data_IF_768618314329
#
_entry.id   IF_768618314329
#
_cell.length_a   1.000
_cell.length_b   1.000
_cell.length_c   1.000
_cell.angle_alpha   90.00
_cell.angle_beta   90.00
_cell.angle_gamma   90.00
#
_symmetry.space_group_name_H-M   'P 1'
#
loop_
_entity.id
_entity.type
_entity.pdbx_description
1 polymer ?
#
# COMPACT_ATOMS: atom_id res chain seq x y z
N UNK A 1 7.37 24.45 -20.74
CA UNK A 1 7.86 25.70 -20.88
C UNK A 1 8.23 25.72 -19.45
N UNK A 2 9.29 26.92 -19.57
CA UNK A 2 9.84 27.33 -18.03
C UNK A 2 9.20 28.59 -17.47
N UNK A 3 9.20 28.27 -16.47
CA UNK A 3 8.05 29.55 -16.04
C UNK A 3 9.14 30.36 -15.23
N UNK A 4 8.91 31.82 -15.27
CA UNK A 4 10.23 32.88 -14.00
C UNK A 4 10.24 31.94 -12.80
N UNK A 5 8.98 31.44 -12.66
CA UNK A 5 9.06 31.02 -11.10
C UNK A 5 10.04 29.86 -10.82
N UNK A 6 10.55 28.89 -11.77
CA UNK A 6 11.68 27.59 -12.26
C UNK A 6 10.83 26.88 -12.13
N UNK A 7 9.54 26.91 -12.10
CA UNK A 7 8.71 25.67 -12.87
C UNK A 7 8.78 25.20 -14.16
N UNK A 8 8.66 23.90 -14.27
CA UNK A 8 8.21 23.58 -15.53
C UNK A 8 6.55 22.59 -16.12
N UNK A 9 6.23 23.59 -17.15
CA UNK A 9 5.02 23.30 -17.01
C UNK A 9 4.75 22.17 -18.45
N UNK A 10 4.84 20.62 -18.29
CA UNK A 10 4.33 20.00 -19.40
C UNK A 10 3.48 20.04 -20.61
N UNK A 11 3.24 20.65 -21.70
CA UNK A 11 1.90 20.48 -22.53
C UNK A 11 1.90 19.14 -22.58
N UNK A 12 1.42 18.12 -22.64
CA UNK A 12 1.14 16.80 -22.34
C UNK A 12 -0.17 16.65 -23.64
N UNK A 13 -0.60 17.44 -24.27
CA UNK A 13 -1.72 17.49 -24.90
C UNK A 13 -1.32 16.58 -26.43
N UNK A 14 -0.01 16.94 -27.15
CA UNK A 14 -0.05 16.31 -28.29
C UNK A 14 0.83 14.90 -27.97
N UNK A 15 1.36 14.71 -26.53
CA UNK A 15 1.59 13.32 -26.07
C UNK A 15 0.51 12.75 -25.54
N UNK A 16 -0.76 12.93 -25.25
CA UNK A 16 -1.77 12.08 -24.99
C UNK A 16 -2.38 10.95 -25.54
N UNK A 17 -2.55 11.02 -27.24
CA UNK A 17 -2.73 9.93 -27.98
C UNK A 17 -1.45 9.16 -27.97
N UNK A 18 -0.35 9.13 -28.24
CA UNK A 18 0.80 8.37 -28.04
C UNK A 18 1.18 7.47 -26.69
N UNK A 19 1.07 8.30 -25.26
CA UNK A 19 0.63 7.33 -24.02
C UNK A 19 -0.79 7.02 -23.83
N UNK A 20 -1.81 7.58 -24.71
CA UNK A 20 -3.20 6.28 -24.75
C UNK A 20 -3.07 4.86 -25.42
N UNK A 21 -2.25 4.92 -26.35
CA UNK A 21 -1.62 4.14 -27.46
C UNK A 21 -1.00 3.08 -26.52
N UNK A 22 0.14 3.89 -26.17
CA UNK A 22 1.33 2.68 -25.29
C UNK A 22 0.63 2.39 -23.63
N UNK A 23 -0.24 2.84 -23.33
CA UNK A 23 -0.67 2.62 -22.15
C UNK A 23 -2.17 1.41 -22.66
N UNK A 24 -2.42 1.43 -23.64
CA UNK A 24 -3.46 0.42 -24.25
C UNK A 24 -2.73 -0.86 -24.73
N UNK A 25 -1.35 -0.85 -25.25
CA UNK A 25 -0.83 -1.95 -25.59
C UNK A 25 -0.16 -2.45 -24.67
N UNK A 26 0.48 -1.62 -23.05
CA UNK A 26 0.92 -3.01 -22.11
C UNK A 26 -0.12 -3.51 -21.51
N UNK A 27 -1.22 -2.83 -21.01
CA UNK A 27 -2.27 -3.31 -20.99
C UNK A 27 -2.94 -4.55 -21.28
N UNK A 28 -2.36 -4.63 -22.75
CA UNK A 28 -3.18 -5.68 -23.62
C UNK A 28 -2.07 -6.78 -23.31
N UNK A 29 -0.74 -6.32 -23.32
CA UNK A 29 0.52 -7.30 -23.43
C UNK A 29 0.74 -7.95 -22.39
N UNK A 30 0.46 -7.37 -21.59
CA UNK A 30 0.84 -8.04 -19.64
C UNK A 30 -0.50 -7.29 -19.39
N UNK A 31 -1.33 -9.26 -18.99
CA UNK A 31 -2.72 -7.89 -18.59
C UNK A 31 -2.41 -8.89 -17.05
N UNK A 32 -2.95 -7.78 -16.32
CA UNK A 32 -2.83 -7.75 -14.83
C UNK A 32 -4.13 -9.38 -14.76
N UNK A 33 -3.40 -10.46 -13.44
CA UNK A 33 -4.78 -11.37 -12.78
C UNK A 33 -5.95 -10.92 -12.64
N UNK A 34 -6.79 -11.01 -12.71
CA UNK A 34 -8.39 -10.96 -12.26
C UNK A 34 -8.46 -10.22 -10.52
N UNK A 35 -7.69 -11.71 -10.35
CA UNK A 35 -7.11 -11.67 -8.44
C UNK A 35 -6.99 -10.50 -7.87
N UNK A 36 -5.90 -9.87 -8.83
CA UNK A 36 -5.27 -8.35 -8.33
C UNK A 36 -6.32 -7.41 -9.08
N UNK A 37 -7.42 -7.72 -9.72
CA UNK A 37 -8.39 -6.37 -10.22
C UNK A 37 -9.86 -6.13 -9.66
N UNK A 38 -9.75 -5.24 -8.50
CA UNK A 38 -11.29 -4.39 -8.31
C UNK A 38 -10.47 -4.58 -6.92
N UNK A 39 -11.54 -3.99 -5.83
CA UNK A 39 -11.32 -3.48 -4.11
C UNK A 39 -11.48 -5.13 -3.82
N UNK A 40 -10.94 -5.11 -2.53
CA UNK A 40 -10.60 -6.08 -1.91
C UNK A 40 -11.91 -6.60 -1.13
N UNK A 41 -12.39 -7.96 -1.43
CA UNK A 41 -13.24 -8.71 -0.51
C UNK A 41 -13.52 -8.73 0.76
N UNK A 42 -14.43 -9.01 1.63
CA UNK A 42 -14.53 -8.77 2.93
C UNK A 42 -13.63 -9.79 3.97
N UNK A 43 -13.68 -11.21 2.55
CA UNK A 43 -12.56 -12.29 3.38
C UNK A 43 -11.00 -11.56 3.56
N UNK A 44 -10.57 -11.23 2.48
CA UNK A 44 -9.14 -10.81 2.23
C UNK A 44 -8.76 -9.57 3.46
N UNK A 45 -9.98 -8.79 3.24
CA UNK A 45 -9.81 -7.62 4.42
C UNK A 45 -9.85 -8.10 6.08
N UNK A 46 -10.28 -9.34 6.49
CA UNK A 46 -10.47 -9.80 7.43
C UNK A 46 -8.99 -10.68 7.48
N UNK A 47 -8.38 -11.24 6.50
CA UNK A 47 -7.13 -11.63 6.01
C UNK A 47 -6.04 -10.76 6.60
N UNK A 48 -5.82 -9.71 5.96
CA UNK A 48 -5.09 -8.63 6.14
C UNK A 48 -5.13 -8.28 7.59
N UNK A 49 -6.48 -8.15 8.52
CA UNK A 49 -6.50 -7.71 9.86
C UNK A 49 -6.17 -8.82 11.13
N UNK A 50 -6.34 -10.01 10.48
CA UNK A 50 -5.75 -10.94 11.44
C UNK A 50 -4.46 -11.55 11.51
N UNK A 51 -3.78 -11.56 9.65
CA UNK A 51 -2.45 -10.97 9.60
C UNK A 51 -1.82 -10.16 10.44
N UNK A 52 -2.22 -9.08 10.30
CA UNK A 52 -1.54 -7.58 10.99
C UNK A 52 -1.46 -7.68 12.31
N UNK A 53 -2.60 -8.50 12.99
CA UNK A 53 -2.92 -9.02 14.90
C UNK A 53 -1.82 -10.34 15.06
N UNK A 54 -1.69 -11.01 14.21
CA UNK A 54 -0.83 -12.52 14.57
C UNK A 54 0.41 -13.16 14.12
N UNK A 55 0.54 -11.58 13.22
CA UNK A 55 1.98 -11.82 12.49
C UNK A 55 2.79 -10.52 12.59
N UNK A 56 2.24 -9.41 11.88
CA UNK A 56 2.78 -7.77 11.46
C UNK A 56 3.09 -7.42 13.33
N UNK A 57 2.14 -7.63 14.20
CA UNK A 57 2.41 -7.19 15.56
C UNK A 57 3.86 -8.03 16.40
N UNK A 58 3.60 -8.90 16.53
CA UNK A 58 4.89 -9.55 16.70
C UNK A 58 6.37 -9.36 16.84
N UNK A 59 5.82 -9.84 14.90
CA UNK A 59 7.45 -9.15 14.45
C UNK A 59 7.52 -8.03 14.38
N UNK A 60 7.14 -7.01 14.11
CA UNK A 60 7.22 -5.80 14.26
C UNK A 60 8.00 -5.13 16.04
N UNK A 61 7.39 -6.07 17.08
CA UNK A 61 8.28 -6.06 18.25
C UNK A 61 9.74 -6.17 18.59
N UNK A 62 9.63 -7.13 17.36
CA UNK A 62 11.06 -8.08 17.38
C UNK A 62 12.14 -7.05 17.17
N UNK A 63 11.93 -6.16 16.65
CA UNK A 63 12.86 -5.18 16.28
C UNK A 63 12.52 -3.54 17.26
N UNK A 64 11.90 -3.96 18.30
CA UNK A 64 12.08 -3.28 19.24
C UNK A 64 11.11 -1.88 19.09
N UNK A 65 9.73 -2.29 18.38
CA UNK A 65 9.16 -1.42 18.10
C UNK A 65 7.57 -0.72 18.62
N UNK A 66 6.92 -0.31 19.64
CA UNK A 66 5.65 -0.41 20.31
C UNK A 66 5.00 -0.09 19.10
N UNK A 67 3.86 -1.41 18.91
CA UNK A 67 2.73 -1.45 18.53
C UNK A 67 1.63 -1.19 18.93
N UNK A 68 0.61 -0.39 18.75
CA UNK A 68 -0.31 -0.03 19.27
C UNK A 68 -1.56 -0.81 19.63
N UNK A 69 -2.50 -1.14 19.99
CA UNK A 69 -3.98 -1.92 20.15
C UNK A 69 -4.47 -1.66 18.85
N UNK A 70 -4.77 -2.51 18.07
CA UNK A 70 -5.50 -2.33 16.51
C UNK A 70 -7.12 -1.88 17.18
N UNK A 71 -7.64 -0.98 15.85
CA UNK A 71 -8.88 -1.08 16.37
C UNK A 71 -10.17 -2.51 16.22
N UNK A 72 -11.35 -2.49 16.29
CA UNK A 72 -12.02 -3.38 16.44
C UNK A 72 -12.36 -3.98 14.94
N UNK A 73 -12.22 -5.09 14.13
CA UNK A 73 -12.44 -5.44 13.00
C UNK A 73 -13.61 -4.69 12.26
N UNK A 74 -14.77 -4.46 12.98
CA UNK A 74 -16.18 -4.29 12.70
C UNK A 74 -15.40 -2.77 12.36
N UNK A 75 -14.53 -1.86 13.43
CA UNK A 75 -14.31 -0.38 12.62
C UNK A 75 -13.22 -0.36 11.56
N UNK A 76 -12.54 -1.30 11.52
CA UNK A 76 -11.53 -1.81 10.29
C UNK A 76 -12.22 -1.60 8.98
N UNK A 77 -13.22 -2.56 8.77
CA UNK A 77 -13.88 -3.02 7.66
C UNK A 77 -14.54 -1.74 7.30
N UNK A 78 -15.19 -0.91 8.63
CA UNK A 78 -16.32 0.28 8.36
C UNK A 78 -15.35 1.14 7.75
N UNK A 79 -14.23 1.79 7.84
CA UNK A 79 -12.89 2.46 7.32
C UNK A 79 -12.39 2.33 6.26
N UNK A 80 -12.61 1.22 5.84
CA UNK A 80 -11.86 1.04 5.18
C UNK A 80 -11.63 1.66 3.77
N UNK A 81 -10.91 2.43 2.81
CA UNK A 81 -11.12 3.28 1.57
C UNK A 81 -11.36 4.84 2.17
N UNK A 82 -11.92 4.87 3.39
CA UNK A 82 -11.55 5.89 4.01
C UNK A 82 -10.40 6.94 3.86
N UNK A 83 -10.09 8.29 4.69
CA UNK A 83 -8.80 8.99 4.74
C UNK A 83 -8.46 8.45 6.11
N UNK A 84 -9.33 7.92 7.34
CA UNK A 84 -9.36 7.26 8.41
C UNK A 84 -8.88 5.75 8.30
N UNK A 85 -9.02 5.38 7.40
CA UNK A 85 -7.94 3.79 7.03
C UNK A 85 -7.28 3.59 8.10
N UNK A 86 -7.19 2.43 8.86
CA UNK A 86 -6.16 1.74 9.82
C UNK A 86 -5.49 1.29 8.94
N UNK A 87 -3.89 0.73 9.45
CA UNK A 87 -3.13 0.51 8.67
C UNK A 87 -1.47 0.47 9.71
N UNK A 88 -1.15 -0.65 10.40
CA UNK A 88 -0.25 -1.06 11.19
C UNK A 88 0.93 -0.17 10.91
N UNK A 89 1.50 0.05 9.67
CA UNK A 89 2.71 0.80 9.34
C UNK A 89 2.19 1.95 9.29
N UNK A 90 0.84 2.58 9.43
CA UNK A 90 0.74 4.18 9.83
C UNK A 90 1.06 4.78 11.39
N UNK A 91 0.79 3.52 12.02
CA UNK A 91 0.89 3.42 13.56
C UNK A 91 2.46 3.80 13.70
N UNK A 92 3.21 3.01 13.57
CA UNK A 92 4.14 2.65 13.82
C UNK A 92 5.75 3.61 13.01
N UNK A 93 5.17 3.76 11.80
CA UNK A 93 6.43 4.83 11.24
C UNK A 93 7.54 5.57 11.83
N UNK A 94 6.45 6.34 12.54
CA UNK A 94 7.20 7.53 13.79
C UNK A 94 8.25 6.87 14.73
N UNK A 95 8.99 5.77 14.86
CA UNK A 95 9.66 5.12 15.10
C UNK A 95 10.66 4.26 14.79
N UNK A 96 10.77 4.69 13.13
CA UNK A 96 11.45 4.53 12.06
C UNK A 96 12.61 5.79 11.94
N UNK A 97 13.67 4.86 12.34
CA UNK A 97 14.55 6.25 12.76
C UNK A 97 15.76 6.47 10.78
N UNK A 98 15.66 5.57 9.96
CA UNK A 98 16.08 5.61 8.84
C UNK A 98 15.08 4.59 7.97
N UNK A 99 16.17 4.99 6.62
CA UNK A 99 15.30 4.22 5.41
C UNK A 99 15.78 2.90 5.35
N UNK A 100 17.61 3.25 5.71
CA UNK A 100 17.90 1.46 6.22
C UNK A 100 17.20 0.35 6.65
N UNK A 101 16.78 1.24 8.09
CA UNK A 101 16.04 0.62 9.08
C UNK A 101 14.65 0.22 8.63
N UNK A 102 14.30 0.64 7.52
CA UNK A 102 13.04 0.90 7.14
C UNK A 102 12.32 -0.02 6.31
N UNK A 103 13.59 -0.23 5.41
CA UNK A 103 14.14 -1.57 4.39
C UNK A 103 14.27 -2.80 5.23
N UNK A 104 15.21 -2.64 6.25
CA UNK A 104 15.16 -4.53 6.78
C UNK A 104 13.74 -4.57 7.32
N UNK A 105 13.29 -3.55 8.26
CA UNK A 105 11.90 -4.25 8.46
C UNK A 105 10.94 -4.56 7.88
N UNK A 106 10.98 -3.76 6.15
CA UNK A 106 9.59 -4.19 5.58
C UNK A 106 10.20 -5.50 4.79
N UNK A 107 11.98 -6.24 4.93
CA UNK A 107 12.14 -7.14 4.23
C UNK A 107 12.22 -8.25 5.51
N UNK A 108 11.91 -8.20 6.74
CA UNK A 108 11.53 -9.30 7.50
C UNK A 108 10.08 -9.42 7.87
N UNK A 109 9.15 -8.50 7.68
CA UNK A 109 7.85 -7.94 8.10
C UNK A 109 7.01 -7.89 6.71
N UNK A 110 7.32 -8.87 6.27
CA UNK A 110 6.02 -7.86 4.66
C UNK A 110 4.85 -7.29 4.91
N UNK A 111 4.45 -6.98 4.85
CA UNK A 111 3.22 -5.67 4.54
C UNK A 111 1.83 -6.11 4.60
N UNK A 112 1.67 -7.65 3.91
CA UNK A 112 0.39 -8.09 3.46
C UNK A 112 0.75 -9.31 3.42
N UNK A 113 -0.12 -10.19 3.66
CA UNK A 113 -0.17 -12.06 3.67
C UNK A 113 -0.03 -12.47 1.80
N UNK A 114 0.95 -13.44 2.44
CA UNK A 114 1.48 -13.78 0.51
C UNK A 114 0.32 -14.50 0.32
N UNK A 115 -1.32 -15.18 1.02
CA UNK A 115 -1.79 -15.99 0.60
C UNK A 115 -3.11 -14.97 0.44
N UNK A 116 -3.14 -13.71 0.21
CA UNK A 116 -3.86 -12.61 0.16
C UNK A 116 -4.70 -12.93 -1.15
N UNK A 117 -4.17 -13.61 -1.67
CA UNK A 117 -5.18 -13.84 -3.50
C UNK A 117 -4.85 -15.38 -3.93
N UNK A 118 -5.10 -15.94 -2.74
CA UNK A 118 -5.05 -17.65 -3.29
C UNK A 118 -6.70 -17.99 -2.78
#
# INVERSE_FOLDING_TARGET
MAQPDGSVFFDTAEQGEAYAVALYTCKIRYPIDPKFQGPLNGEQLRRIYDYSKTVLTPCLESFGIAVPEPPSLEVFLEKHGSPDAWNIYGDVQNQVKSNDQWQEINAACPQYPTDLYE
#
